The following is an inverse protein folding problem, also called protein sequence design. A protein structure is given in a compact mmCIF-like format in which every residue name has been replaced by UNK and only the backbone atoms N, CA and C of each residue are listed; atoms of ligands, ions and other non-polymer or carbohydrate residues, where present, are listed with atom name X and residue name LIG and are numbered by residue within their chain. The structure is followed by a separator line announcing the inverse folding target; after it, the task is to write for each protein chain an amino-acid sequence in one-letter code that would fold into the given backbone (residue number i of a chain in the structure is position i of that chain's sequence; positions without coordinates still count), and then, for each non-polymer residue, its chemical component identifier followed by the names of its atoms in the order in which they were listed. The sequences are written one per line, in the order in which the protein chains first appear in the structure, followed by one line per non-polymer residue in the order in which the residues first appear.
data_IF_131103507093
#
_entry.id   IF_131103507093
#
_cell.length_a   1.000
_cell.length_b   1.000
_cell.length_c   1.000
_cell.angle_alpha   90.00
_cell.angle_beta   90.00
_cell.angle_gamma   90.00
#
_symmetry.space_group_name_H-M   'P 1'
#
loop_
_entity.id
_entity.type
_entity.pdbx_description
1 polymer ?
#
# COMPACT_ATOMS: atom_id res chain seq x y z
N UNK A 1 2.07 4.33 3.93
CA UNK A 1 1.30 4.02 3.12
C UNK A 1 -0.27 3.75 4.14
N UNK A 2 -1.09 4.26 3.54
CA UNK A 2 -2.80 3.11 3.89
C UNK A 2 -2.62 1.57 3.92
N UNK A 3 -2.61 1.29 4.87
CA UNK A 3 -2.55 -0.53 5.17
C UNK A 3 -3.94 -1.15 3.99
N UNK A 4 -3.86 -2.04 3.94
CA UNK A 4 -4.74 -3.03 3.22
C UNK A 4 -6.09 -3.35 3.96
N UNK A 5 -6.08 -3.00 5.58
CA UNK A 5 -7.14 -3.08 6.20
C UNK A 5 -7.93 -2.24 6.44
N UNK A 6 -6.93 -0.49 5.93
CA UNK A 6 -7.21 0.73 6.24
C UNK A 6 -8.37 1.36 4.71
N UNK A 7 -7.49 0.69 3.60
CA UNK A 7 -7.75 1.05 2.67
C UNK A 7 -8.61 0.86 1.25
N UNK A 8 -10.49 1.27 1.93
CA UNK A 8 -10.97 0.98 1.33
C UNK A 8 -11.02 1.58 -0.19
N UNK A 9 -11.63 0.88 -1.24
CA UNK A 9 -11.51 1.34 -2.34
C UNK A 9 -13.34 0.41 -2.99
N UNK A 10 -13.78 0.96 -4.09
CA UNK A 10 -14.67 0.48 -4.75
C UNK A 10 -14.39 -0.86 -5.69
N UNK A 11 -15.46 -1.71 -5.46
CA UNK A 11 -15.12 -2.81 -6.15
C UNK A 11 -14.33 -3.21 -7.20
N UNK A 12 -15.09 -2.92 -8.53
CA UNK A 12 -14.62 -2.45 -9.34
C UNK A 12 -13.09 -2.31 -9.32
N UNK A 13 -12.52 -1.43 -8.44
CA UNK A 13 -11.49 -0.99 -8.25
C UNK A 13 -10.36 -1.82 -7.56
N UNK A 14 -10.51 -2.38 -6.59
CA UNK A 14 -10.22 -3.65 -6.00
C UNK A 14 -9.88 -5.13 -7.17
N UNK A 15 -11.21 -5.49 -8.01
CA UNK A 15 -10.89 -6.32 -8.54
C UNK A 15 -9.74 -5.90 -9.68
N UNK A 16 -10.27 -4.72 -10.62
CA UNK A 16 -9.19 -4.52 -11.39
C UNK A 16 -7.16 -4.84 -10.89
N UNK A 17 -6.92 -4.14 -9.45
CA UNK A 17 -6.01 -4.42 -9.04
C UNK A 17 -5.44 -6.00 -8.75
N UNK A 18 -6.13 -6.74 -8.58
CA UNK A 18 -6.22 -8.24 -8.61
C UNK A 18 -5.54 -8.70 -9.68
N UNK A 19 -6.28 -8.17 -11.04
CA UNK A 19 -6.29 -8.42 -11.97
C UNK A 19 -4.80 -8.28 -12.83
N UNK A 20 -4.36 -6.66 -12.57
CA UNK A 20 -3.29 -6.48 -12.91
C UNK A 20 -2.23 -6.70 -12.62
N UNK A 21 -2.30 -6.52 -11.04
CA UNK A 21 -1.51 -6.95 -10.11
C UNK A 21 -1.10 -8.48 -9.69
N UNK A 22 -1.88 -9.22 -9.44
CA UNK A 22 -1.56 -10.68 -9.56
C UNK A 22 -1.66 -10.30 -8.04
N UNK A 23 -2.50 -9.83 -7.32
CA UNK A 23 -2.21 -9.83 -5.60
C UNK A 23 -3.27 -10.22 -4.97
N UNK A 24 -3.55 -11.14 -3.82
CA UNK A 24 -4.53 -11.34 -3.36
C UNK A 24 -5.69 -10.15 -2.88
N UNK A 25 -6.95 -10.86 -3.30
CA UNK A 25 -7.82 -9.98 -2.84
C UNK A 25 -7.85 -9.51 -1.33
N UNK A 26 -8.04 -8.35 -0.73
CA UNK A 26 -7.94 -8.10 0.70
C UNK A 26 -9.42 -7.26 1.03
N UNK A 27 -10.02 -7.12 2.20
CA UNK A 27 -10.78 -6.34 2.53
C UNK A 27 -10.37 -5.97 4.08
N UNK A 28 -11.45 -4.54 3.94
CA UNK A 28 -11.02 -3.73 5.11
C UNK A 28 -11.15 -4.38 6.32
N UNK A 29 -10.67 -3.92 7.76
CA UNK A 29 -11.25 -4.31 9.17
C UNK A 29 -12.98 -4.33 9.24
N UNK A 30 -13.37 -3.52 8.75
CA UNK A 30 -14.99 -3.59 8.42
C UNK A 30 -15.63 -4.03 7.21
N UNK A 31 -14.93 -4.80 6.56
CA UNK A 31 -15.64 -5.98 5.76
C UNK A 31 -15.92 -5.44 3.92
N UNK A 32 -14.96 -4.27 3.48
CA UNK A 32 -14.98 -3.42 2.43
C UNK A 32 -14.14 -4.05 1.23
N UNK A 33 -14.49 -3.78 0.33
CA UNK A 33 -13.15 -4.22 -0.42
C UNK A 33 -12.18 -3.59 -0.22
N UNK A 34 -10.94 -3.53 -0.55
CA UNK A 34 -9.58 -2.91 0.02
C UNK A 34 -8.60 -3.50 -1.17
N UNK A 35 -7.59 -2.52 -1.12
CA UNK A 35 -6.45 -2.71 -2.17
C UNK A 35 -5.42 -2.56 -0.77
N UNK A 36 -4.19 -4.07 -1.09
CA UNK A 36 -2.94 -3.61 0.15
C UNK A 36 -1.74 -3.33 -1.36
N UNK A 37 -1.69 -1.69 -1.10
CA UNK A 37 -0.55 -1.48 -1.66
C UNK A 37 0.72 -1.84 -0.97
N UNK A 38 1.06 -2.15 -0.38
CA UNK A 38 2.46 -2.72 0.16
C UNK A 38 2.40 -4.14 -0.71
N UNK A 39 1.70 -4.84 -0.38
CA UNK A 39 1.79 -6.04 -1.47
C UNK A 39 1.98 -6.05 -2.67
N UNK A 40 1.19 -5.54 -3.09
CA UNK A 40 1.12 -4.31 -4.80
C UNK A 40 2.81 -4.25 -5.25
N UNK A 41 3.17 -3.22 -4.45
CA UNK A 41 5.05 -3.20 -4.86
C UNK A 41 5.58 -4.03 -4.12
N UNK A 42 5.74 -4.85 -3.37
CA UNK A 42 6.76 -6.17 -2.90
C UNK A 42 5.98 -7.41 -4.12
N UNK A 43 5.09 -7.19 -5.21
CA UNK A 43 5.17 -7.82 -6.10
C UNK A 43 5.60 -7.32 -7.33
N UNK A 44 5.27 -6.08 -7.50
CA UNK A 44 6.76 -5.23 -8.53
C UNK A 44 7.80 -5.36 -8.62
N UNK A 45 8.02 -5.05 -7.36
CA UNK A 45 9.78 -5.17 -7.03
C UNK A 45 10.43 -6.66 -7.25
N UNK A 46 9.54 -7.76 -6.67
CA UNK A 46 9.95 -9.28 -7.08
C UNK A 46 9.33 -9.86 -8.65
N UNK A 47 8.80 -9.14 -9.20
CA UNK A 47 8.89 -9.16 -10.94
C UNK A 47 10.41 -8.20 -11.29
N UNK A 48 10.83 -7.01 -11.08
CA UNK A 48 12.21 -6.71 -11.31
C UNK A 48 13.56 -7.44 -10.55
N UNK A 49 13.58 -8.56 -9.98
CA UNK A 49 14.39 -9.13 -9.24
C UNK A 49 14.84 -8.47 -7.95
N UNK A 50 14.10 -8.00 -7.40
CA UNK A 50 14.35 -6.94 -6.12
C UNK A 50 13.67 -7.60 -5.00
N UNK A 51 14.55 -8.25 -3.84
CA UNK A 51 13.93 -8.44 -2.72
C UNK A 51 13.59 -7.69 -1.65
N UNK A 52 12.29 -7.42 -0.82
CA UNK A 52 12.11 -6.26 -0.24
C UNK A 52 11.36 -6.72 0.77
N UNK A 53 11.70 -5.80 1.75
CA UNK A 53 11.25 -5.92 3.25
C UNK A 53 10.12 -4.88 3.81
N UNK A 54 9.41 -5.07 4.40
CA UNK A 54 7.88 -4.01 4.14
C UNK A 54 8.49 -3.66 5.45
N UNK A 55 8.58 -2.65 5.81
CA UNK A 55 9.04 -1.72 7.33
C UNK A 55 7.82 -0.33 7.55
N UNK A 56 7.90 -0.02 9.20
CA UNK A 56 6.53 0.96 8.99
C UNK A 56 5.34 0.67 9.47
N UNK A 57 4.52 1.32 9.42
CA UNK A 57 3.06 1.46 9.65
C UNK A 57 2.49 2.02 8.80
N UNK A 58 0.84 1.69 9.30
CA UNK A 58 0.18 2.55 8.26
C UNK A 58 -0.25 3.65 8.44
N UNK A 59 0.11 4.63 7.26
CA UNK A 59 -0.48 6.19 7.63
C UNK A 59 -1.61 6.62 7.86
N UNK A 60 -2.92 5.73 8.13
CA UNK A 60 -4.23 6.45 8.62
C UNK A 60 -4.31 6.28 9.96
N UNK A 61 -4.02 4.70 10.49
CA UNK A 61 -4.27 4.27 12.07
C UNK A 61 -3.05 4.40 12.79
N UNK A 62 -1.62 4.34 12.18
CA UNK A 62 -0.66 4.95 12.64
C UNK A 62 0.21 6.20 12.96
N UNK A 63 0.64 6.43 13.75
CA UNK A 63 1.29 7.73 14.91
C UNK A 63 2.42 8.09 14.14
N UNK A 64 2.77 9.55 13.47
CA UNK A 64 3.77 10.10 12.94
C UNK A 64 3.63 10.14 11.62
N UNK A 65 2.93 9.43 10.62
CA UNK A 65 3.03 9.68 9.36
C UNK A 65 1.57 10.47 9.00
N UNK A 66 1.86 11.05 8.00
CA UNK A 66 0.91 11.87 7.32
C UNK A 66 -0.14 10.39 5.84
N UNK A 67 -1.41 11.42 6.00
CA UNK A 67 -2.33 10.25 5.22
C UNK A 67 -3.63 11.66 4.74
N UNK A 68 -3.60 11.97 3.26
CA UNK A 68 -4.41 12.60 2.87
C UNK A 68 -5.81 12.31 2.98
N UNK A 69 -6.11 10.83 3.05
CA UNK A 69 -7.58 9.96 3.07
C UNK A 69 -7.70 9.93 4.47
N UNK A 70 -6.59 10.02 5.62
CA UNK A 70 -7.12 10.10 7.03
C UNK A 70 -7.57 11.64 7.27
N UNK A 71 -6.97 12.62 6.62
CA UNK A 71 -7.38 14.46 6.59
C UNK A 71 -6.64 14.71 6.88
N UNK A 72 -5.02 14.51 6.71
CA UNK A 72 -3.68 15.64 7.15
C UNK A 72 -3.72 16.38 5.63
N UNK A 73 -3.46 17.10 6.53
CA UNK A 73 -3.03 18.89 5.67
C UNK A 73 -1.45 18.39 5.04
N UNK A 74 -0.61 18.11 5.88
CA UNK A 74 0.39 17.65 5.56
C UNK A 74 0.86 16.37 4.93
N UNK A 75 1.90 16.40 4.22
CA UNK A 75 2.18 14.74 3.33
C UNK A 75 3.65 14.24 3.40
N UNK A 76 3.95 13.25 2.98
CA UNK A 76 5.61 12.58 3.36
C UNK A 76 5.89 12.40 1.65
N UNK A 77 7.03 12.37 1.85
CA UNK A 77 7.91 11.92 0.64
C UNK A 77 8.72 10.96 0.64
N UNK A 78 8.63 9.85 -0.27
CA UNK A 78 9.02 8.72 -0.37
C UNK A 78 10.92 9.21 -1.09
N UNK A 79 11.79 8.27 -1.04
CA UNK A 79 13.14 8.51 -1.44
C UNK A 79 13.66 6.73 -1.92
N UNK A 80 14.20 7.29 -2.72
CA UNK A 80 15.15 5.82 -3.39
C UNK A 80 16.38 6.04 -4.20
N UNK A 81 17.24 4.94 -3.38
CA UNK A 81 18.54 5.76 -4.29
C UNK A 81 18.90 3.85 -4.66
N UNK A 82 20.33 4.07 -5.13
CA UNK A 82 21.30 2.64 -5.26
C UNK A 82 22.43 3.59 -4.72
N UNK A 83 22.91 2.41 -3.62
CA UNK A 83 23.75 3.08 -2.79
C UNK A 83 24.99 2.59 -3.17
N UNK A 84 25.96 3.09 -3.26
CA UNK A 84 27.23 3.05 -3.98
C UNK A 84 27.86 1.31 -2.97
N UNK A 85 28.86 0.67 -3.96
CA UNK A 85 29.46 -0.25 -3.29
C UNK A 85 30.55 -0.01 -3.16
#
# INVERSE_FOLDING_TARGET
HVCGACYEVPAAMAEDAVARLGIAPTTTSWGTPSIDLGAATRAQLREAGVDATAVGGCTLHGTGLHSHRGGDAGRQVGLVWIAPR
#
